data_IF_451558079104
#
_entry.id   IF_451558079104
#
_cell.length_a   1.000
_cell.length_b   1.000
_cell.length_c   1.000
_cell.angle_alpha   90.00
_cell.angle_beta   90.00
_cell.angle_gamma   90.00
#
_symmetry.space_group_name_H-M   'P 1'
#
loop_
_entity.id
_entity.type
_entity.pdbx_description
1 polymer ?
#
# COMPACT_ATOMS: atom_id res chain seq x y z
N UNK A 1 -4.13 56.56 -27.34
CA UNK A 1 -3.60 57.43 -28.44
C UNK A 1 -3.92 56.44 -29.29
N UNK A 2 -3.13 54.80 -29.19
CA UNK A 2 -2.97 53.86 -29.76
C UNK A 2 -4.42 53.38 -31.11
N UNK A 3 -5.15 53.25 -30.25
CA UNK A 3 -6.39 52.80 -30.87
C UNK A 3 -7.12 53.42 -31.71
N UNK A 4 -6.92 54.66 -31.15
CA UNK A 4 -7.37 56.20 -32.40
C UNK A 4 -6.36 56.32 -33.41
N UNK A 5 -5.05 56.37 -33.59
CA UNK A 5 -4.06 56.98 -34.47
C UNK A 5 -3.82 55.05 -35.08
N UNK A 6 -3.85 54.48 -34.52
CA UNK A 6 -3.04 52.99 -35.53
C UNK A 6 -4.32 51.84 -34.93
N UNK A 7 -5.32 51.79 -36.09
CA UNK A 7 -6.40 51.11 -35.09
C UNK A 7 -6.21 49.75 -35.62
N UNK A 8 -5.82 49.12 -36.64
CA UNK A 8 -4.79 47.77 -37.46
C UNK A 8 -3.74 47.51 -36.57
N UNK A 9 -2.93 48.64 -36.16
CA UNK A 9 -2.03 47.74 -35.38
C UNK A 9 -2.31 47.54 -33.64
N UNK A 10 -3.22 48.06 -33.88
CA UNK A 10 -3.85 47.76 -32.00
C UNK A 10 -4.94 46.86 -32.29
N UNK A 11 -5.42 46.43 -33.19
CA UNK A 11 -6.29 45.40 -33.02
C UNK A 11 -4.73 43.86 -33.52
N UNK A 12 -3.87 44.40 -34.29
CA UNK A 12 -2.78 43.06 -34.23
C UNK A 12 -2.41 42.78 -32.95
N UNK A 13 -2.00 43.93 -32.11
CA UNK A 13 -1.61 44.31 -30.48
C UNK A 13 -2.42 42.89 -29.93
N UNK A 14 -3.93 43.15 -29.72
CA UNK A 14 -5.07 42.52 -29.12
C UNK A 14 -4.50 41.42 -29.22
N UNK A 15 -5.05 40.84 -30.59
CA UNK A 15 -5.45 39.49 -31.43
C UNK A 15 -3.86 38.93 -30.85
N UNK A 16 -2.39 39.04 -31.24
CA UNK A 16 -1.54 38.17 -31.38
C UNK A 16 -0.16 38.56 -30.45
N UNK A 17 -0.56 39.83 -29.86
CA UNK A 17 0.60 40.01 -29.05
C UNK A 17 -0.05 39.83 -27.37
N UNK A 18 -1.00 40.72 -27.30
CA UNK A 18 -1.50 40.60 -25.90
C UNK A 18 -1.70 39.21 -25.18
N UNK A 19 -2.44 38.49 -26.05
CA UNK A 19 -2.69 36.80 -25.31
C UNK A 19 -1.49 36.17 -24.49
N UNK A 20 -0.20 36.31 -25.37
CA UNK A 20 0.73 35.67 -24.69
C UNK A 20 1.44 36.40 -24.09
N UNK A 21 1.32 37.78 -23.61
CA UNK A 21 1.94 38.18 -22.26
C UNK A 21 0.70 38.66 -21.43
N UNK A 22 -0.39 38.02 -21.38
CA UNK A 22 -1.48 37.97 -20.47
C UNK A 22 -1.39 36.62 -19.79
N UNK A 23 -0.21 35.81 -19.98
CA UNK A 23 -0.33 34.35 -19.06
C UNK A 23 0.41 34.81 -18.25
N UNK A 24 0.09 33.79 -16.78
CA UNK A 24 0.99 33.67 -15.61
C UNK A 24 1.81 32.40 -15.79
N UNK A 25 3.05 32.10 -15.96
CA UNK A 25 3.57 31.27 -15.38
C UNK A 25 3.96 30.92 -14.11
N UNK A 26 3.41 29.19 -13.40
CA UNK A 26 3.43 29.00 -12.39
C UNK A 26 4.15 28.64 -11.79
N UNK A 27 5.56 28.36 -11.61
CA UNK A 27 6.41 27.09 -11.02
C UNK A 27 6.05 27.14 -9.55
N UNK A 28 5.79 25.86 -8.91
CA UNK A 28 5.23 25.30 -8.04
C UNK A 28 6.50 24.40 -7.35
N UNK A 29 7.70 24.62 -6.55
CA UNK A 29 8.65 24.27 -5.61
C UNK A 29 8.39 23.62 -4.45
N UNK A 30 8.27 22.39 -4.48
CA UNK A 30 7.61 21.78 -3.16
C UNK A 30 9.17 20.61 -3.10
N UNK A 31 9.46 20.61 -1.50
CA UNK A 31 10.27 19.89 -1.16
C UNK A 31 9.65 18.33 -0.55
N UNK A 32 10.19 17.48 -0.83
CA UNK A 32 9.69 16.08 -0.37
C UNK A 32 10.10 16.35 0.68
N UNK A 33 9.74 16.21 2.26
CA UNK A 33 10.23 15.68 3.63
C UNK A 33 10.18 14.25 3.28
N UNK A 34 11.24 13.36 3.47
CA UNK A 34 11.33 12.34 4.13
C UNK A 34 11.51 12.16 5.25
N UNK A 35 10.64 11.36 6.19
CA UNK A 35 11.30 11.21 7.51
C UNK A 35 12.11 9.68 7.36
N UNK A 36 12.76 9.81 8.08
CA UNK A 36 13.87 8.54 8.22
C UNK A 36 14.37 8.31 9.58
N UNK A 37 13.78 8.69 10.82
CA UNK A 37 14.09 8.48 12.19
C UNK A 37 12.42 7.93 12.28
N UNK A 38 12.19 6.51 12.97
CA UNK A 38 11.35 5.74 12.99
C UNK A 38 10.29 6.21 14.30
N UNK A 39 10.79 7.39 14.96
CA UNK A 39 9.89 7.94 16.63
C UNK A 39 9.04 8.56 15.19
N UNK A 40 10.00 9.43 14.66
CA UNK A 40 9.25 11.00 14.17
C UNK A 40 8.33 10.49 13.16
N UNK A 41 8.48 8.90 12.44
CA UNK A 41 7.24 8.73 11.80
C UNK A 41 5.78 8.23 12.29
N UNK A 42 6.24 7.46 13.50
CA UNK A 42 5.80 7.01 14.52
C UNK A 42 4.58 8.26 14.89
N UNK A 43 5.02 8.87 15.07
CA UNK A 43 4.60 10.71 15.56
C UNK A 43 3.48 10.82 14.69
N UNK A 44 4.32 11.08 13.08
CA UNK A 44 3.25 11.75 12.33
C UNK A 44 2.23 10.31 11.85
N UNK A 45 2.21 9.36 11.90
CA UNK A 45 1.69 8.68 12.16
C UNK A 45 0.22 8.44 12.78
N UNK A 46 0.64 8.74 13.83
CA UNK A 46 -0.35 8.99 15.11
C UNK A 46 -1.23 10.52 15.15
N UNK A 47 -0.48 11.64 14.23
CA UNK A 47 -1.24 12.61 13.87
C UNK A 47 -1.36 13.29 13.36
N UNK A 48 -1.05 12.77 11.78
CA UNK A 48 -1.18 13.12 10.11
C UNK A 48 -0.82 11.98 9.40
N UNK A 49 -1.20 11.08 9.29
CA UNK A 49 -0.71 9.71 8.37
C UNK A 49 -0.86 10.00 7.03
N UNK A 50 -1.50 10.95 6.38
CA UNK A 50 -1.85 10.97 5.40
C UNK A 50 -0.62 11.73 4.77
N UNK A 51 0.50 11.79 5.94
CA UNK A 51 1.61 12.79 4.80
C UNK A 51 2.69 11.75 5.00
N UNK A 52 2.49 10.48 5.50
CA UNK A 52 3.75 9.89 5.04
C UNK A 52 3.75 9.15 3.98
N UNK A 53 4.38 8.28 3.16
CA UNK A 53 4.39 7.93 1.78
C UNK A 53 4.56 6.09 2.34
N UNK A 54 4.37 5.58 1.49
CA UNK A 54 4.00 3.84 1.62
C UNK A 54 5.37 3.68 2.33
N UNK A 55 6.63 3.99 1.27
CA UNK A 55 7.62 3.41 2.23
C UNK A 55 8.50 3.71 3.76
N UNK A 56 7.40 4.89 4.02
CA UNK A 56 8.04 5.54 5.50
C UNK A 56 7.07 4.58 6.57
N UNK A 57 5.95 4.02 6.13
CA UNK A 57 5.45 3.30 6.99
C UNK A 57 6.24 1.41 6.99
N UNK A 58 6.33 1.14 5.69
CA UNK A 58 7.74 0.14 5.43
C UNK A 58 9.08 0.21 6.48
N UNK A 59 9.66 1.00 6.70
CA UNK A 59 11.08 1.45 7.14
C UNK A 59 10.54 1.11 8.62
N UNK A 60 9.45 1.87 9.35
CA UNK A 60 8.93 2.00 10.70
C UNK A 60 8.49 0.41 10.87
N UNK A 61 7.71 -0.37 10.44
CA UNK A 61 7.64 -1.80 10.42
C UNK A 61 8.84 -2.40 10.33
N UNK A 62 9.98 -2.14 9.54
CA UNK A 62 11.39 -3.16 9.42
C UNK A 62 12.16 -3.21 10.91
N UNK A 63 11.91 -2.39 11.73
CA UNK A 63 12.51 -1.98 12.81
C UNK A 63 11.55 -2.31 14.25
N UNK A 64 10.32 -3.12 14.22
CA UNK A 64 9.60 -3.20 14.59
C UNK A 64 9.34 -4.72 15.15
N UNK A 65 9.04 -5.31 16.12
CA UNK A 65 9.19 -7.12 16.34
C UNK A 65 7.70 -7.23 15.57
N UNK A 66 7.55 -8.25 14.49
CA UNK A 66 6.72 -8.75 14.03
C UNK A 66 5.69 -9.24 14.99
N UNK A 67 4.20 -8.85 15.50
CA UNK A 67 3.00 -9.24 15.53
C UNK A 67 2.99 -8.45 16.82
N UNK A 68 4.01 -7.28 17.37
CA UNK A 68 4.27 -6.07 18.24
C UNK A 68 2.79 -5.35 17.86
N UNK A 69 2.48 -5.02 19.13
CA UNK A 69 1.24 -3.60 18.92
C UNK A 69 1.69 -2.78 17.85
N UNK A 70 2.58 -2.24 18.21
CA UNK A 70 3.10 -1.02 16.99
C UNK A 70 3.45 -1.20 15.58
N UNK A 71 3.90 -3.20 15.44
CA UNK A 71 3.59 -3.85 14.45
C UNK A 71 2.28 -3.50 13.61
N UNK A 72 1.40 -3.90 14.27
CA UNK A 72 0.10 -4.45 13.93
C UNK A 72 -0.50 -2.39 13.46
N UNK A 73 -0.45 -1.93 14.56
CA UNK A 73 -1.04 -0.53 14.17
C UNK A 73 -0.31 0.21 12.79
N UNK A 74 0.82 -0.34 12.42
CA UNK A 74 1.38 0.43 11.38
C UNK A 74 0.98 0.09 10.10
N UNK A 75 0.76 -1.40 10.26
CA UNK A 75 0.05 -1.95 8.98
C UNK A 75 -1.49 -1.98 9.33
N UNK A 76 -2.10 -1.77 10.40
CA UNK A 76 -3.74 -1.27 10.04
C UNK A 76 -3.64 0.51 9.56
N UNK A 77 -2.82 1.41 9.77
CA UNK A 77 -2.62 2.69 9.37
C UNK A 77 -2.39 2.80 7.96
N UNK A 78 -1.66 1.93 7.47
CA UNK A 78 -0.84 1.72 6.20
C UNK A 78 -2.00 1.52 4.85
N UNK A 79 -2.82 0.74 5.29
CA UNK A 79 -3.46 -0.26 4.36
C UNK A 79 -5.05 0.45 4.46
N UNK A 80 -5.18 1.46 5.59
CA UNK A 80 -6.35 2.34 5.10
C UNK A 80 -5.81 3.81 4.92
N UNK A 81 -4.60 4.16 4.73
CA UNK A 81 -3.92 4.90 4.25
C UNK A 81 -3.96 4.69 2.14
N UNK A 82 -3.31 3.57 2.18
CA UNK A 82 -3.05 2.74 0.70
C UNK A 82 -3.38 2.02 0.61
N UNK A 83 -5.48 1.61 0.16
CA UNK A 83 -6.27 0.31 0.29
C UNK A 83 -5.98 -0.33 -0.74
N UNK A 84 -5.49 0.30 -1.53
CA UNK A 84 -4.73 -0.72 -3.26
C UNK A 84 -3.50 -1.47 -3.06
N UNK A 85 -2.44 -1.29 -2.11
CA UNK A 85 -1.75 -1.50 -2.22
C UNK A 85 -1.52 -3.20 -1.31
N UNK A 86 -0.73 -4.15 -2.22
CA UNK A 86 -0.93 -5.60 -2.44
C UNK A 86 -0.19 -6.13 -1.10
N UNK A 87 1.18 -5.15 -0.43
CA UNK A 87 1.93 -5.73 0.25
C UNK A 87 0.96 -5.03 2.03
N UNK A 88 0.72 -3.66 1.87
CA UNK A 88 -0.24 -3.61 3.11
C UNK A 88 -1.53 -4.18 3.50
N UNK A 89 -1.96 -4.91 2.25
CA UNK A 89 -3.12 -5.81 2.98
C UNK A 89 -3.04 -6.91 3.25
N UNK A 90 -1.45 -7.52 2.26
CA UNK A 90 -1.24 -8.96 2.96
C UNK A 90 -0.61 -8.76 4.39
N UNK A 91 0.16 -8.16 4.68
CA UNK A 91 0.14 -7.83 6.21
C UNK A 91 -1.00 -7.65 6.92
N UNK A 92 -2.05 -6.78 6.46
CA UNK A 92 -2.78 -6.20 7.47
C UNK A 92 -3.91 -7.66 7.61
N UNK A 93 -3.88 -8.69 6.36
CA UNK A 93 -4.40 -10.03 6.76
C UNK A 93 -4.00 -10.59 7.61
N UNK A 94 -2.70 -11.14 7.34
CA UNK A 94 -1.75 -11.85 8.43
C UNK A 94 -2.02 -11.20 10.14
N UNK A 95 -2.20 -10.08 10.30
CA UNK A 95 -2.44 -9.37 11.51
C UNK A 95 -3.74 -9.96 11.80
N UNK A 96 -4.96 -9.65 10.59
CA UNK A 96 -6.59 -10.10 11.27
C UNK A 96 -6.88 -11.35 11.49
N UNK A 97 -5.85 -12.36 10.41
CA UNK A 97 -5.86 -14.29 11.14
C UNK A 97 -5.22 -14.30 12.74
N UNK A 98 -4.15 -13.90 12.85
CA UNK A 98 -3.98 -13.38 14.10
C UNK A 98 -4.80 -13.35 15.36
N UNK A 99 -4.91 -11.89 15.16
CA UNK A 99 -6.55 -11.37 15.83
C UNK A 99 -7.76 -12.40 15.47
N UNK A 100 -7.75 -13.48 14.78
CA UNK A 100 -9.46 -14.15 14.49
C UNK A 100 -10.51 -13.77 13.75
N UNK A 101 -9.72 -12.56 13.23
CA UNK A 101 -10.53 -11.74 12.36
C UNK A 101 -11.10 -12.09 11.15
N UNK A 102 -11.57 -12.89 11.02
CA UNK A 102 -11.57 -13.92 9.92
C UNK A 102 -12.18 -13.29 8.50
N UNK A 103 -13.54 -11.98 8.76
CA UNK A 103 -13.54 -11.12 7.85
C UNK A 103 -13.18 -10.58 6.89
N UNK A 104 -12.14 -9.44 8.33
CA UNK A 104 -11.63 -8.57 7.42
C UNK A 104 -9.88 -9.09 6.75
N UNK A 105 -10.14 -10.56 7.11
CA UNK A 105 -8.71 -11.51 7.04
C UNK A 105 -8.91 -11.41 4.98
N UNK A 106 -10.09 -12.40 4.75
CA UNK A 106 -10.76 -12.02 3.58
C UNK A 106 -11.30 -11.19 2.90
N UNK A 107 -11.11 -10.19 3.33
CA UNK A 107 -11.49 -9.18 2.81
C UNK A 107 -10.04 -8.22 2.24
N UNK A 108 -8.69 -8.51 3.39
CA UNK A 108 -7.38 -8.45 2.62
C UNK A 108 -6.96 -9.01 1.65
N UNK A 109 -7.08 -10.23 2.14
CA UNK A 109 -6.45 -11.39 1.03
C UNK A 109 -6.72 -11.12 -0.65
N UNK A 110 -8.19 -10.69 -0.67
CA UNK A 110 -9.01 -9.81 -1.72
C UNK A 110 -7.80 -9.36 -3.04
N UNK A 111 -6.88 -8.22 -1.79
CA UNK A 111 -6.42 -7.18 -2.41
C UNK A 111 -4.77 -7.19 -2.29
N UNK A 112 -4.19 -8.64 -1.80
CA UNK A 112 -3.23 -8.96 -1.42
C UNK A 112 -2.18 -9.39 -2.51
N UNK A 113 -2.57 -9.50 -3.77
CA UNK A 113 -1.73 -9.78 -5.07
C UNK A 113 -2.19 -11.20 -4.83
N UNK A 114 -0.70 -11.98 -5.85
CA UNK A 114 -0.34 -13.12 -6.51
C UNK A 114 0.88 -13.62 -5.96
N UNK A 115 1.46 -12.98 -5.83
CA UNK A 115 2.79 -13.49 -4.67
C UNK A 115 2.76 -14.65 -4.23
N UNK A 116 4.01 -15.43 -4.29
CA UNK A 116 4.16 -16.93 -3.23
C UNK A 116 3.48 -16.34 -2.00
N UNK A 117 4.12 -15.29 -1.03
CA UNK A 117 3.36 -15.33 0.01
C UNK A 117 2.12 -14.82 0.48
N UNK A 118 1.38 -14.29 -0.99
CA UNK A 118 0.07 -14.01 -0.51
C UNK A 118 -0.65 -15.28 -1.06
N UNK A 119 -0.17 -16.34 -2.01
CA UNK A 119 -0.75 -17.74 -2.14
C UNK A 119 -0.83 -18.54 -0.40
N UNK A 120 0.67 -18.28 -0.18
CA UNK A 120 0.54 -18.99 1.02
C UNK A 120 -0.20 -18.18 2.40
N UNK A 121 -0.30 -16.91 2.70
CA UNK A 121 -1.59 -16.41 3.12
C UNK A 121 -2.81 -17.10 3.16
N UNK A 122 -3.51 -16.97 1.63
CA UNK A 122 -4.48 -17.29 1.69
C UNK A 122 -4.43 -19.02 1.96
N UNK A 123 -3.31 -19.81 1.64
CA UNK A 123 -3.58 -21.32 2.23
C UNK A 123 -3.57 -21.12 3.91
N UNK A 124 -3.19 -20.04 4.72
CA UNK A 124 -3.59 -20.68 6.03
C UNK A 124 -4.46 -20.07 6.00
N UNK A 125 -5.22 -19.60 5.74
CA UNK A 125 -6.88 -18.92 5.50
C UNK A 125 -7.78 -19.56 5.87
N UNK A 126 -7.07 -20.48 4.58
CA UNK A 126 -8.23 -21.57 4.17
C UNK A 126 -7.91 -22.53 5.65
N UNK A 127 -6.81 -23.16 6.00
CA UNK A 127 -6.56 -24.23 6.94
C UNK A 127 -7.35 -23.47 8.34
N UNK A 128 -7.18 -22.12 9.00
CA UNK A 128 -7.58 -21.66 9.97
C UNK A 128 -9.33 -21.83 9.58
N UNK A 129 -9.92 -21.82 8.42
CA UNK A 129 -11.58 -22.05 8.34
C UNK A 129 -11.75 -23.04 8.20
N UNK A 130 -10.76 -24.41 8.33
CA UNK A 130 -11.34 -25.89 8.19
C UNK A 130 -11.19 -26.43 6.73
N UNK A 131 -10.77 -25.95 5.77
CA UNK A 131 -10.84 -26.15 4.63
C UNK A 131 -9.15 -26.83 4.07
N UNK A 132 -9.39 -27.38 4.79
CA UNK A 132 -7.73 -28.39 4.32
C UNK A 132 -7.28 -29.01 3.17
N UNK A 133 -8.51 -29.17 2.75
CA UNK A 133 -8.46 -30.07 1.11
C UNK A 133 -7.83 -28.12 0.01
N UNK A 134 -8.40 -27.08 -0.09
CA UNK A 134 -7.82 -25.70 -0.43
C UNK A 134 -6.63 -25.39 0.06
N UNK A 135 -6.52 -25.12 1.32
CA UNK A 135 -5.42 -24.84 2.21
C UNK A 135 -3.90 -26.04 1.16
N UNK A 136 -4.20 -27.11 1.35
CA UNK A 136 -2.65 -27.74 0.72
C UNK A 136 -2.79 -27.61 -0.78
N UNK A 137 -3.66 -27.56 -1.58
CA UNK A 137 -3.44 -26.98 -2.78
C UNK A 137 -2.62 -25.62 -2.99
N UNK A 138 -3.47 -24.68 -1.94
CA UNK A 138 -2.80 -23.36 -1.91
C UNK A 138 -1.06 -23.22 -1.75
N UNK A 139 -0.73 -24.16 -0.73
CA UNK A 139 0.66 -24.25 -0.02
C UNK A 139 1.30 -25.33 -0.80
N UNK A 140 1.13 -25.98 -1.53
CA UNK A 140 1.72 -26.58 -2.66
C UNK A 140 2.21 -25.53 -3.90
N UNK A 141 1.11 -24.68 -4.59
CA UNK A 141 1.34 -23.63 -5.13
C UNK A 141 2.58 -22.86 -4.54
N UNK A 142 2.46 -22.40 -3.35
CA UNK A 142 3.18 -21.50 -3.18
C UNK A 142 4.68 -22.37 -3.07
N UNK A 143 4.59 -23.44 -2.62
CA UNK A 143 6.03 -24.43 -2.49
C UNK A 143 6.78 -23.92 -4.07
N UNK A 144 5.61 -24.07 -4.72
CA UNK A 144 6.93 -24.30 -6.57
C UNK A 144 7.06 -23.04 -7.18
N UNK A 145 6.48 -22.13 -6.38
CA UNK A 145 6.62 -20.55 -6.55
C UNK A 145 7.63 -20.37 -6.04
N UNK A 146 8.31 -21.14 -5.04
CA UNK A 146 9.91 -21.00 -4.54
C UNK A 146 9.35 -20.38 -2.73
N UNK A 147 8.73 -20.49 -2.31
CA UNK A 147 8.35 -20.09 -0.60
C UNK A 147 8.62 -21.67 -0.37
N UNK A 148 9.75 -21.74 0.75
CA UNK A 148 9.97 -22.49 1.70
C UNK A 148 9.35 -22.96 2.28
N UNK A 149 8.50 -22.07 3.26
CA UNK A 149 7.78 -22.31 4.05
C UNK A 149 6.41 -23.20 4.13
N UNK A 150 6.25 -22.94 2.52
CA UNK A 150 5.47 -23.73 2.09
C UNK A 150 5.35 -25.41 2.19
N UNK A 151 6.45 -25.88 2.61
CA UNK A 151 6.83 -27.37 3.06
C UNK A 151 6.55 -27.67 4.00
N UNK A 152 7.06 -27.15 5.27
CA UNK A 152 6.14 -27.25 6.59
C UNK A 152 5.31 -27.22 6.85
N UNK A 153 3.89 -26.38 6.16
CA UNK A 153 2.76 -26.15 6.26
C UNK A 153 1.84 -27.68 5.76
N UNK A 154 2.94 -27.92 4.69
CA UNK A 154 1.93 -29.16 3.80
C UNK A 154 2.09 -30.14 4.76
N UNK A 155 3.14 -30.44 5.19
CA UNK A 155 3.52 -31.54 6.23
C UNK A 155 2.77 -31.50 7.50
N UNK A 156 2.16 -30.47 7.92
CA UNK A 156 1.14 -30.40 9.16
C UNK A 156 -0.29 -30.31 8.71
N UNK A 157 -1.00 -29.80 7.56
CA UNK A 157 -2.38 -30.19 6.64
C UNK A 157 -2.24 -32.12 6.32
N UNK A 158 -1.28 -32.37 6.03
CA UNK A 158 -1.49 -34.06 6.44
C UNK A 158 -1.20 -34.56 7.17
N UNK A 159 -1.12 -33.93 8.48
CA UNK A 159 -1.25 -34.86 9.68
C UNK A 159 -2.57 -34.76 10.38
N UNK A 160 -2.84 -33.38 10.15
CA UNK A 160 -4.91 -32.89 10.98
C UNK A 160 -6.22 -33.55 9.57
N UNK A 161 -5.16 -34.29 8.69
CA UNK A 161 -6.16 -34.69 7.97
C UNK A 161 -6.22 -36.75 7.70
N UNK A 162 -5.33 -36.94 8.75
CA UNK A 162 -5.13 -38.23 9.50
C UNK A 162 -6.56 -38.20 10.57
#
# INVERSE_FOLDING_TARGET
>A
KIKVSYPADYAFLLKEVYPGLRHSDYAVTYEVRAYTDVEDIWRVMKSTPQKLSLQEFYLAAQQMEPGSDRYDEIFETAVRMFPADATANLNAANIAMGKKDMKNAERYLSKAGNTPEAVYARGIYAALSGDYDTAGRLFEQARQEGLSEAAEALRQIKELKK
#
